data_IF_500602138786
#
_entry.id   IF_500602138786
#
_cell.length_a   1.000
_cell.length_b   1.000
_cell.length_c   1.000
_cell.angle_alpha   90.00
_cell.angle_beta   90.00
_cell.angle_gamma   90.00
#
_symmetry.space_group_name_H-M   'P 1'
#
loop_
_entity.id
_entity.type
_entity.pdbx_description
1 polymer ?
#
# COMPACT_ATOMS: atom_id res chain seq x y z
N UNK A 1 -1.12 6.89 -8.32
CA UNK A 1 -0.24 7.95 -7.36
C UNK A 1 0.05 8.76 -7.75
N UNK A 2 0.13 10.06 -7.06
CA UNK A 2 1.06 11.03 -7.59
C UNK A 2 2.21 11.17 -6.84
N UNK A 3 3.15 11.90 -7.40
CA UNK A 3 4.69 12.18 -6.77
C UNK A 3 4.38 12.25 -5.32
N UNK A 4 3.36 13.02 -4.76
CA UNK A 4 3.30 13.72 -3.21
C UNK A 4 3.16 12.36 -2.30
N UNK A 5 2.14 11.33 -2.59
CA UNK A 5 2.11 9.90 -2.45
C UNK A 5 3.55 9.24 -1.81
N UNK A 6 4.47 9.32 -2.36
CA UNK A 6 5.80 8.86 -1.98
C UNK A 6 6.50 9.29 -1.12
N UNK A 7 6.41 10.89 -0.71
CA UNK A 7 7.21 11.40 -0.19
C UNK A 7 6.81 11.10 1.43
N UNK A 8 6.51 10.26 2.15
CA UNK A 8 5.56 10.13 3.04
C UNK A 8 6.24 8.71 3.89
N UNK A 9 7.23 7.74 3.48
CA UNK A 9 7.87 7.03 3.05
C UNK A 9 9.29 7.50 3.61
N UNK A 10 9.67 8.52 3.08
CA UNK A 10 11.11 9.43 3.35
C UNK A 10 11.28 9.84 4.70
N UNK A 11 9.60 10.80 4.89
CA UNK A 11 9.64 11.22 6.59
C UNK A 11 9.91 10.21 7.53
N UNK A 12 8.99 9.36 6.99
CA UNK A 12 8.93 8.22 8.10
C UNK A 12 10.63 8.11 8.44
N UNK A 13 11.11 7.67 7.15
CA UNK A 13 12.69 7.17 7.57
C UNK A 13 13.97 8.41 7.86
N UNK A 14 12.68 9.64 8.21
CA UNK A 14 13.60 10.69 8.39
C UNK A 14 13.30 11.57 9.96
N UNK A 15 11.83 10.67 10.65
CA UNK A 15 11.54 11.03 11.99
C UNK A 15 12.27 10.21 12.77
N UNK A 16 13.16 10.61 13.54
CA UNK A 16 14.17 10.19 14.74
C UNK A 16 12.82 9.14 15.75
N UNK A 17 12.02 9.80 16.39
CA UNK A 17 11.43 9.07 17.35
C UNK A 17 10.10 8.05 16.25
N UNK A 18 9.72 7.84 14.78
CA UNK A 18 9.35 6.55 14.62
C UNK A 18 9.99 5.53 13.98
N UNK A 19 11.05 5.82 13.65
CA UNK A 19 12.15 5.00 13.09
C UNK A 19 13.49 4.13 13.51
N UNK A 20 13.51 4.81 15.05
CA UNK A 20 14.54 4.43 15.86
C UNK A 20 15.55 2.64 15.34
N UNK A 21 14.24 2.02 15.15
CA UNK A 21 14.96 0.66 15.41
C UNK A 21 15.34 0.14 13.70
N UNK A 22 14.79 0.90 13.15
CA UNK A 22 15.40 0.60 11.37
C UNK A 22 16.77 0.97 10.79
N UNK A 23 17.05 0.23 10.57
CA UNK A 23 18.54 0.36 9.38
C UNK A 23 18.58 -0.75 9.27
N UNK A 24 19.32 -0.62 7.80
CA UNK A 24 19.57 -1.26 6.61
C UNK A 24 17.90 -2.16 6.28
N UNK A 25 16.71 -1.61 6.47
CA UNK A 25 15.75 -1.98 5.84
C UNK A 25 15.47 -1.16 4.82
N UNK A 26 14.46 -2.36 3.85
CA UNK A 26 14.47 -2.03 2.41
C UNK A 26 12.86 -2.08 2.27
N UNK A 27 12.29 -0.57 1.98
CA UNK A 27 10.79 -0.55 1.80
C UNK A 27 10.52 -0.51 0.35
N UNK A 28 9.97 -1.66 -0.11
CA UNK A 28 9.17 -1.43 -1.35
C UNK A 28 7.91 -1.04 -1.52
N UNK A 29 7.94 -0.10 -1.87
CA UNK A 29 6.95 1.08 -2.29
C UNK A 29 6.60 1.14 -3.57
N UNK A 30 5.93 -0.07 -4.30
CA UNK A 30 5.78 0.27 -5.69
C UNK A 30 4.31 -0.39 -6.12
N UNK A 31 3.42 -0.26 -5.38
CA UNK A 31 2.15 -0.42 -5.45
C UNK A 31 1.54 -1.91 -5.49
N UNK A 32 3.05 -2.92 -4.76
CA UNK A 32 2.04 -4.36 -4.37
C UNK A 32 3.16 -5.16 -5.69
N UNK A 33 4.13 -4.20 -6.79
CA UNK A 33 4.48 -5.15 -8.10
C UNK A 33 5.42 -6.53 -7.48
N UNK A 34 5.60 -6.31 -6.34
CA UNK A 34 6.73 -7.77 -5.95
C UNK A 34 5.31 -8.76 -5.93
N UNK A 35 4.04 -8.57 -5.14
CA UNK A 35 3.05 -9.32 -4.94
C UNK A 35 2.35 -9.56 -5.55
N UNK A 36 2.29 -9.24 -7.16
CA UNK A 36 0.66 -9.17 -8.13
C UNK A 36 0.60 -11.05 -8.50
N UNK A 37 -0.60 -11.66 -8.55
CA UNK A 37 -0.77 -12.64 -9.13
C UNK A 37 -0.33 -12.62 -10.56
N UNK A 38 0.08 -13.77 -11.18
CA UNK A 38 0.32 -14.27 -12.68
C UNK A 38 -0.67 -13.46 -13.54
N UNK A 39 -1.73 -13.16 -13.48
CA UNK A 39 -3.36 -13.12 -14.37
C UNK A 39 -3.72 -11.16 -14.15
N UNK A 40 -3.54 -11.32 -12.63
CA UNK A 40 -3.89 -9.29 -12.51
C UNK A 40 -2.81 -9.09 -11.58
N UNK A 41 -3.07 -7.95 -11.57
CA UNK A 41 -2.36 -7.16 -9.99
C UNK A 41 -3.32 -7.53 -8.68
N UNK A 42 -4.32 -7.04 -8.73
CA UNK A 42 -5.38 -8.01 -7.70
C UNK A 42 -6.19 -8.75 -7.35
N UNK A 43 -6.17 -9.67 -6.71
CA UNK A 43 -7.40 -11.00 -6.88
C UNK A 43 -8.63 -10.64 -6.38
N UNK A 44 -8.83 -9.45 -5.44
CA UNK A 44 -9.66 -9.22 -5.09
C UNK A 44 -11.13 -8.14 -5.51
N UNK A 45 -11.06 -8.28 -6.90
CA UNK A 45 -11.97 -7.75 -7.79
C UNK A 45 -13.09 -7.68 -7.83
N UNK A 46 -13.96 -8.82 -7.12
CA UNK A 46 -15.08 -9.45 -6.82
C UNK A 46 -15.32 -9.60 -4.95
N UNK A 47 -14.57 -8.92 -4.62
CA UNK A 47 -14.70 -9.01 -2.98
C UNK A 47 -15.74 -8.63 -2.59
N UNK A 48 -16.27 -7.35 -2.80
CA UNK A 48 -17.27 -6.15 -2.28
C UNK A 48 -18.22 -6.98 -2.56
N UNK A 49 -18.42 -7.58 -3.98
CA UNK A 49 -20.08 -8.34 -4.37
C UNK A 49 -20.11 -9.78 -3.44
N UNK A 50 -19.06 -10.49 -3.31
CA UNK A 50 -18.82 -11.99 -2.68
C UNK A 50 -19.16 -11.97 -0.83
N UNK A 51 -18.62 -10.32 -0.54
CA UNK A 51 -19.13 -10.13 0.82
C UNK A 51 -20.41 -9.32 1.21
N UNK A 52 -20.85 -9.09 0.16
CA UNK A 52 -22.45 -8.26 -0.12
C UNK A 52 -22.44 -6.50 0.72
N UNK A 53 -20.96 -6.37 0.62
CA UNK A 53 -21.12 -4.87 0.74
C UNK A 53 -21.28 -3.81 -0.21
N UNK A 54 -21.79 -3.27 0.31
CA UNK A 54 -22.39 -1.70 -0.80
C UNK A 54 -21.46 -0.71 -0.36
N UNK A 55 -20.61 -0.90 -1.98
CA UNK A 55 -20.05 0.20 -1.78
C UNK A 55 -20.16 2.00 -2.08
N UNK A 56 -22.01 2.20 -2.48
CA UNK A 56 -22.25 3.12 -2.55
C UNK A 56 -22.40 3.76 -1.46
N UNK A 57 -22.43 3.24 -0.03
CA UNK A 57 -22.55 3.92 1.20
C UNK A 57 -21.47 4.78 1.82
N UNK A 58 -20.09 4.52 0.93
CA UNK A 58 -19.08 4.95 1.49
C UNK A 58 -18.36 6.10 0.74
N UNK A 59 -19.09 6.44 -0.01
CA UNK A 59 -18.67 7.69 -0.88
C UNK A 59 -19.25 8.85 0.05
#
# INVERSE_FOLDING_TARGET
>A
ASGSEYTGAYVFFATRGDVVPATGALLNYDGGLGVRGFFSGAGGADLAEKLNIDLGALK
#
